data_IF_817287714647
#
_entry.id   IF_817287714647
#
_cell.length_a   1.000
_cell.length_b   1.000
_cell.length_c   1.000
_cell.angle_alpha   90.00
_cell.angle_beta   90.00
_cell.angle_gamma   90.00
#
_symmetry.space_group_name_H-M   'P 1'
#
loop_
_entity.id
_entity.type
_entity.pdbx_description
1 polymer ?
#
# COMPACT_ATOMS: atom_id res chain seq x y z
N UNK A 1 -17.07 3.39 3.10
CA UNK A 1 -16.62 3.88 4.98
C UNK A 1 -15.53 2.84 5.03
N UNK A 2 -14.74 2.87 6.03
CA UNK A 2 -13.61 2.06 6.05
C UNK A 2 -14.26 1.61 7.80
N UNK A 3 -14.26 -0.18 7.70
CA UNK A 3 -14.58 -0.73 8.96
C UNK A 3 -13.89 -0.54 10.08
N UNK A 4 -14.10 -0.51 11.25
CA UNK A 4 -13.51 -0.14 12.46
C UNK A 4 -12.65 -1.29 12.69
N UNK A 5 -11.36 -0.85 13.26
CA UNK A 5 -10.38 -1.76 13.32
C UNK A 5 -10.19 -2.27 11.90
N UNK A 6 -9.62 -1.27 10.73
CA UNK A 6 -8.52 -1.57 9.71
C UNK A 6 -7.62 -1.31 9.49
N UNK A 7 -6.86 -2.76 9.09
CA UNK A 7 -5.78 -3.05 8.36
C UNK A 7 -4.77 -2.28 7.78
N UNK A 8 -3.63 -1.41 8.20
CA UNK A 8 -2.74 -1.22 7.20
C UNK A 8 -2.07 -2.32 6.43
N UNK A 9 -1.55 -2.74 4.99
CA UNK A 9 -0.26 -3.55 4.66
C UNK A 9 0.36 -2.82 3.57
N UNK A 10 1.69 -3.11 3.70
CA UNK A 10 2.19 -2.69 2.46
C UNK A 10 2.91 -3.78 1.11
N UNK A 11 2.82 -3.47 -0.11
CA UNK A 11 2.91 -4.39 -0.73
C UNK A 11 3.83 -3.23 -2.36
N UNK A 12 4.46 -4.20 -2.89
CA UNK A 12 5.31 -3.81 -3.68
C UNK A 12 4.11 -4.32 -4.96
N UNK A 13 3.82 -3.22 -6.00
CA UNK A 13 3.44 -3.09 -7.08
C UNK A 13 4.39 -3.55 -8.56
N UNK A 14 4.67 -4.49 -8.88
CA UNK A 14 5.61 -4.81 -10.27
C UNK A 14 5.77 -3.74 -11.44
N UNK A 15 6.25 -3.49 -12.25
CA UNK A 15 6.34 -2.89 -13.22
C UNK A 15 5.95 -4.17 -14.24
N UNK A 16 5.42 -3.57 -15.22
CA UNK A 16 4.90 -4.38 -16.40
C UNK A 16 5.94 -5.11 -16.72
N UNK A 17 7.46 -4.77 -16.99
CA UNK A 17 8.85 -4.66 -17.53
C UNK A 17 8.91 -6.29 -16.83
N UNK A 18 8.21 -6.74 -15.58
CA UNK A 18 8.59 -7.13 -14.81
C UNK A 18 8.16 -8.87 -15.18
N UNK A 19 7.69 -8.65 -16.36
CA UNK A 19 6.56 -10.39 -16.42
C UNK A 19 6.88 -10.79 -17.85
N UNK A 20 7.94 -10.10 -18.73
CA UNK A 20 8.40 -10.40 -20.06
C UNK A 20 7.08 -10.59 -20.87
N UNK A 21 5.08 -10.41 -20.58
CA UNK A 21 4.73 -10.03 -21.39
C UNK A 21 4.29 -9.14 -21.37
N UNK A 22 3.35 -8.77 -22.75
CA UNK A 22 2.61 -7.47 -23.03
C UNK A 22 1.50 -7.38 -21.84
N UNK A 23 0.84 -5.95 -21.60
CA UNK A 23 0.15 -5.70 -21.05
C UNK A 23 -1.25 -6.28 -20.91
N UNK A 24 -1.13 -6.42 -22.11
CA UNK A 24 -2.66 -7.34 -22.42
C UNK A 24 -3.29 -8.45 -21.90
N UNK A 25 -2.19 -9.07 -21.70
CA UNK A 25 -2.07 -10.33 -20.84
C UNK A 25 -2.27 -10.67 -19.53
N UNK A 26 -1.86 -9.45 -18.50
CA UNK A 26 -1.81 -9.10 -17.55
C UNK A 26 -3.40 -8.70 -17.16
N UNK A 27 -4.38 -8.04 -18.13
CA UNK A 27 -5.42 -6.98 -17.88
C UNK A 27 -6.74 -7.66 -17.68
N UNK A 28 -6.92 -8.78 -17.90
CA UNK A 28 -8.24 -8.95 -18.05
C UNK A 28 -8.72 -10.66 -17.25
N UNK A 29 -9.48 -10.51 -16.24
CA UNK A 29 -9.97 -11.70 -15.55
C UNK A 29 -9.36 -13.12 -15.21
N UNK A 30 -8.08 -13.04 -15.66
CA UNK A 30 -7.15 -14.30 -15.31
C UNK A 30 -6.12 -14.15 -14.08
N UNK A 31 -6.30 -14.71 -13.00
CA UNK A 31 -5.67 -15.00 -11.93
C UNK A 31 -3.70 -14.45 -12.58
N UNK A 32 -3.50 -13.73 -11.54
CA UNK A 32 -2.07 -13.71 -12.10
C UNK A 32 -0.93 -14.23 -11.46
N UNK A 33 0.44 -14.41 -12.41
CA UNK A 33 1.09 -15.37 -12.01
C UNK A 33 1.34 -15.49 -10.70
N UNK A 34 1.97 -16.77 -10.27
CA UNK A 34 1.89 -16.95 -8.84
C UNK A 34 3.25 -16.46 -8.36
N UNK A 35 2.59 -16.05 -6.95
CA UNK A 35 3.12 -15.03 -5.92
C UNK A 35 2.64 -13.34 -6.17
N UNK A 36 1.21 -13.23 -7.01
CA UNK A 36 0.98 -12.06 -7.23
C UNK A 36 -0.77 -12.14 -7.15
N UNK A 37 -1.26 -10.87 -6.67
CA UNK A 37 -2.39 -10.78 -6.74
C UNK A 37 -3.44 -9.37 -6.83
N UNK A 38 -4.55 -9.06 -7.60
CA UNK A 38 -5.13 -8.16 -7.87
C UNK A 38 -5.70 -7.48 -6.72
N UNK A 39 -5.71 -6.36 -6.35
CA UNK A 39 -6.38 -5.55 -5.50
C UNK A 39 -7.10 -4.62 -5.91
N UNK A 40 -8.07 -4.33 -5.30
CA UNK A 40 -9.19 -3.21 -5.62
C UNK A 40 -8.51 -1.71 -5.46
N UNK A 41 -8.64 -0.68 -6.26
CA UNK A 41 -8.31 0.49 -5.71
C UNK A 41 -9.33 1.60 -4.88
N UNK A 42 -9.58 2.18 -4.11
CA UNK A 42 -9.90 3.11 -3.55
C UNK A 42 -10.06 4.60 -4.23
N UNK A 43 -11.22 4.91 -4.42
CA UNK A 43 -10.98 6.54 -5.28
C UNK A 43 -10.06 6.58 -6.35
N UNK A 44 -9.10 7.49 -6.42
CA UNK A 44 -8.18 7.57 -7.76
C UNK A 44 -6.88 7.48 -7.13
N UNK A 45 -5.94 6.80 -8.00
CA UNK A 45 -4.82 6.35 -7.39
C UNK A 45 -4.03 7.83 -8.50
N UNK A 46 -3.38 8.65 -7.94
CA UNK A 46 -2.92 9.76 -8.93
C UNK A 46 -1.23 10.09 -8.68
N UNK A 47 -0.95 9.25 -8.15
CA UNK A 47 0.81 9.12 -7.40
C UNK A 47 1.69 8.14 -8.30
N UNK A 48 0.97 7.30 -8.97
CA UNK A 48 2.20 6.12 -9.80
C UNK A 48 2.17 5.43 -10.95
N UNK A 49 2.28 6.23 -12.20
CA UNK A 49 3.08 5.78 -13.23
C UNK A 49 3.66 4.72 -12.83
N UNK A 50 3.06 3.61 -14.07
CA UNK A 50 3.76 2.24 -14.53
C UNK A 50 3.29 1.09 -13.77
N UNK A 51 1.92 1.21 -12.99
CA UNK A 51 1.09 0.13 -12.38
C UNK A 51 0.72 -0.86 -13.40
N UNK A 52 0.88 -2.22 -13.30
CA UNK A 52 0.40 -2.81 -13.74
C UNK A 52 -1.89 -2.84 -13.14
N UNK A 53 -2.20 -2.51 -14.01
CA UNK A 53 -3.97 -2.71 -13.87
C UNK A 53 -4.78 -3.34 -14.50
N UNK A 54 -5.71 -3.57 -14.10
CA UNK A 54 -6.75 -3.89 -14.80
C UNK A 54 -8.03 -4.53 -14.29
N UNK A 55 -8.70 -5.28 -15.13
CA UNK A 55 -10.35 -5.16 -14.39
C UNK A 55 -10.33 -6.81 -13.55
N UNK A 56 -10.69 -6.97 -12.40
CA UNK A 56 -11.01 -8.29 -11.89
C UNK A 56 -12.15 -8.14 -11.15
N UNK A 57 -13.25 -8.91 -11.29
CA UNK A 57 -14.48 -8.79 -10.23
C UNK A 57 -15.24 -8.18 -10.32
N UNK A 58 -15.05 -7.76 -11.67
CA UNK A 58 -15.62 -6.14 -11.83
C UNK A 58 -15.24 -5.16 -11.64
N UNK A 59 -14.32 -5.07 -10.58
CA UNK A 59 -13.34 -3.84 -10.24
C UNK A 59 -12.10 -3.85 -10.97
N UNK A 60 -11.47 -2.11 -10.78
CA UNK A 60 -10.48 -1.77 -11.43
C UNK A 60 -9.47 -2.09 -10.04
N UNK A 61 -8.54 -3.13 -10.67
CA UNK A 61 -7.45 -3.32 -9.78
C UNK A 61 -5.61 -2.96 -10.45
N UNK A 62 -4.97 -3.26 -8.95
CA UNK A 62 -3.87 -2.91 -9.42
C UNK A 62 -2.74 -4.34 -9.13
N UNK A 63 -1.77 -5.07 -9.68
CA UNK A 63 -1.54 -6.06 -9.49
C UNK A 63 -0.35 -5.93 -8.39
N UNK A 64 -0.21 -6.26 -7.31
CA UNK A 64 0.65 -6.05 -6.02
C UNK A 64 1.46 -7.57 -5.76
N UNK A 65 2.27 -7.73 -5.36
CA UNK A 65 3.16 -8.82 -5.07
C UNK A 65 2.22 -9.40 -3.41
N UNK A 66 2.81 -10.84 -3.69
CA UNK A 66 2.18 -11.82 -2.60
C UNK A 66 3.91 -12.26 -2.10
N UNK A 67 4.47 -12.31 -2.54
CA UNK A 67 6.08 -12.55 -2.37
C UNK A 67 6.23 -12.35 -0.87
N UNK A 68 7.11 -13.21 -0.07
CA UNK A 68 7.72 -13.19 1.16
C UNK A 68 8.70 -12.33 0.94
N UNK A 69 9.01 -11.43 1.45
CA UNK A 69 10.21 -10.23 1.38
C UNK A 69 10.04 -8.47 0.22
N UNK A 70 8.72 -9.07 -0.09
CA UNK A 70 8.00 -7.53 -1.05
C UNK A 70 6.66 -7.37 -0.26
N UNK A 71 6.34 -7.84 0.58
CA UNK A 71 5.09 -7.37 1.52
C UNK A 71 5.33 -6.90 3.02
N UNK A 72 4.07 -6.06 3.48
CA UNK A 72 4.60 -6.11 5.11
C UNK A 72 3.07 -6.36 5.62
N UNK A 73 2.08 -7.75 6.28
CA UNK A 73 1.43 -7.64 6.63
C UNK A 73 0.99 -8.27 7.92
N UNK A 74 0.14 -7.48 8.57
CA UNK A 74 0.41 -7.38 10.37
C UNK A 74 -1.00 -9.04 10.36
N UNK A 75 0.09 -9.69 10.82
CA UNK A 75 -0.55 -11.06 11.33
C UNK A 75 -0.41 -12.23 10.53
N UNK A 76 0.47 -11.70 9.84
CA UNK A 76 1.03 -13.51 8.59
C UNK A 76 2.47 -13.20 8.67
N UNK A 77 3.16 -12.62 9.46
CA UNK A 77 4.56 -12.56 9.38
C UNK A 77 5.17 -12.77 11.20
N UNK A 78 5.86 -13.89 10.48
CA UNK A 78 6.34 -14.75 11.64
C UNK A 78 7.04 -13.42 12.84
N UNK A 79 7.51 -12.38 12.46
CA UNK A 79 8.35 -11.57 12.96
C UNK A 79 7.06 -10.01 13.11
N UNK A 80 6.18 -10.20 14.45
CA UNK A 80 5.29 -9.09 14.63
C UNK A 80 5.79 -7.71 14.28
N UNK A 81 5.02 -6.89 13.77
CA UNK A 81 5.39 -5.31 13.53
C UNK A 81 4.15 -4.63 13.47
N UNK A 82 4.16 -3.43 14.10
CA UNK A 82 3.17 -2.95 14.32
C UNK A 82 3.31 -1.12 14.10
N UNK A 83 2.12 -0.56 14.16
CA UNK A 83 1.96 0.87 14.51
C UNK A 83 1.80 1.53 15.62
N UNK A 84 3.09 2.61 15.93
CA UNK A 84 3.06 3.13 17.26
C UNK A 84 2.11 4.33 17.19
N UNK A 85 1.87 4.87 16.16
CA UNK A 85 1.49 6.22 15.88
C UNK A 85 -0.01 6.34 14.40
N UNK A 86 -0.88 7.26 14.41
CA UNK A 86 -1.46 7.63 13.03
C UNK A 86 -2.03 8.16 13.27
N UNK A 87 -2.01 9.78 12.27
CA UNK A 87 -2.22 10.97 12.50
C UNK A 87 -2.52 11.84 11.24
N UNK A 88 -3.35 12.91 11.28
CA UNK A 88 -3.47 14.07 10.27
C UNK A 88 -2.40 14.59 10.31
N UNK A 89 -2.06 14.84 9.20
CA UNK A 89 -1.60 15.60 8.56
C UNK A 89 -1.44 16.34 7.22
N UNK A 90 -0.98 17.18 6.54
CA UNK A 90 -0.21 17.56 4.87
C UNK A 90 0.84 17.01 4.64
N UNK A 91 0.26 16.69 3.01
CA UNK A 91 1.65 16.89 2.40
C UNK A 91 2.52 17.65 1.69
N UNK A 92 3.31 17.84 0.99
CA UNK A 92 4.27 19.40 -0.27
C UNK A 92 3.19 20.04 -0.18
N UNK A 93 2.07 19.77 -1.07
CA UNK A 93 0.86 20.55 -1.59
C UNK A 93 -0.15 20.84 -0.57
N UNK A 94 0.10 21.02 1.10
CA UNK A 94 -0.58 21.55 1.80
C UNK A 94 -2.51 20.63 1.54
N UNK A 95 -1.95 19.41 1.30
CA UNK A 95 -3.22 18.37 0.76
C UNK A 95 -3.74 17.58 2.01
N UNK A 96 -4.78 17.03 1.96
CA UNK A 96 -4.46 16.46 3.55
C UNK A 96 -4.10 14.83 3.18
N UNK A 97 -3.52 14.49 4.32
CA UNK A 97 -2.49 13.22 4.48
C UNK A 97 -2.90 12.37 5.54
N UNK A 98 -2.36 11.07 5.33
CA UNK A 98 -2.20 10.44 6.71
C UNK A 98 -0.78 10.01 6.76
N UNK A 99 0.05 10.26 8.47
CA UNK A 99 0.90 10.19 9.11
C UNK A 99 0.76 9.18 9.62
N UNK A 100 2.15 8.15 9.37
CA UNK A 100 2.26 7.09 10.11
C UNK A 100 3.36 7.13 11.22
N UNK A 101 3.78 6.47 11.92
CA UNK A 101 4.97 5.51 12.63
C UNK A 101 5.23 4.24 12.86
N UNK A 102 6.03 3.65 12.48
CA UNK A 102 6.14 2.48 13.11
C UNK A 102 6.35 2.16 14.18
N UNK A 103 6.98 0.54 14.91
CA UNK A 103 7.42 0.28 15.65
C UNK A 103 8.62 0.02 15.12
N UNK A 104 9.55 -0.65 16.32
CA UNK A 104 11.01 -0.32 15.87
C UNK A 104 11.03 -1.86 14.91
N UNK A 105 10.40 -2.75 14.86
CA UNK A 105 10.29 -4.07 14.26
C UNK A 105 10.11 -3.55 12.82
N UNK A 106 8.52 -3.11 12.46
CA UNK A 106 8.34 -2.44 11.36
C UNK A 106 8.93 -1.46 10.71
N UNK A 107 9.91 -0.22 11.38
CA UNK A 107 10.68 0.58 10.95
C UNK A 107 12.15 -0.48 10.15
N UNK A 108 12.37 -1.65 10.86
CA UNK A 108 13.59 -1.91 10.36
C UNK A 108 13.28 -2.64 9.51
N UNK A 109 11.64 -3.79 8.89
CA UNK A 109 11.09 -4.46 8.01
C UNK A 109 10.90 -3.21 6.69
N UNK A 110 10.45 -1.97 6.91
CA UNK A 110 9.70 -1.00 6.15
C UNK A 110 11.49 -0.35 5.45
N UNK A 111 12.26 -0.30 6.02
CA UNK A 111 13.87 -0.05 5.27
C UNK A 111 14.09 -1.25 4.39
N UNK A 112 14.09 -2.45 5.05
CA UNK A 112 14.75 -3.41 4.16
C UNK A 112 13.51 -4.08 2.93
N UNK A 113 12.37 -3.61 2.93
CA UNK A 113 11.61 -3.80 1.76
C UNK A 113 11.32 -2.42 0.72
N UNK A 114 11.71 -1.24 1.25
CA UNK A 114 11.96 0.00 0.65
C UNK A 114 13.47 0.06 -0.25
N UNK A 115 14.42 -0.50 0.29
CA UNK A 115 15.55 -0.43 -0.20
C UNK A 115 16.01 -1.37 -1.49
N UNK A 116 14.83 -2.50 -1.31
CA UNK A 116 15.36 -3.87 -2.16
C UNK A 116 14.19 -3.05 -3.69
N UNK A 117 13.66 -2.54 -3.41
CA UNK A 117 12.70 -2.05 -4.21
C UNK A 117 12.46 -0.42 -4.85
N UNK A 118 13.92 0.43 -4.82
CA UNK A 118 14.00 1.36 -5.64
C UNK A 118 13.53 1.18 -7.03
N UNK A 119 12.49 2.43 -6.93
CA UNK A 119 12.36 2.86 -8.48
C UNK A 119 10.50 1.69 -8.65
N UNK A 120 10.03 0.50 -7.51
CA UNK A 120 9.35 0.42 -7.38
C UNK A 120 8.16 1.19 -6.78
N UNK A 121 6.68 0.70 -7.26
CA UNK A 121 5.64 1.55 -6.88
C UNK A 121 5.17 0.80 -5.53
N UNK A 122 5.33 1.34 -4.16
CA UNK A 122 5.18 0.74 -3.13
C UNK A 122 3.30 0.65 -2.59
N UNK A 123 2.43 -0.47 -2.78
CA UNK A 123 1.03 0.17 -2.76
C UNK A 123 0.70 0.08 -1.14
N UNK A 124 -0.15 1.38 -0.75
CA UNK A 124 0.03 1.25 0.46
C UNK A 124 -2.29 0.97 0.67
N UNK A 125 -1.61 0.08 1.47
CA UNK A 125 -3.13 -0.83 1.43
C UNK A 125 -3.90 -0.70 3.23
N UNK A 126 -5.34 -0.53 2.35
CA UNK A 126 -6.14 -0.68 4.09
C UNK A 126 -7.11 -1.38 3.75
N UNK A 127 -7.64 -2.79 4.35
CA UNK A 127 -8.28 -3.49 4.31
C UNK A 127 -8.83 -3.53 2.66
N UNK A 128 -7.58 -4.25 2.34
CA UNK A 128 -7.68 -5.04 0.92
C UNK A 128 -7.51 -3.86 -0.45
N UNK A 129 -7.56 -2.52 0.00
CA UNK A 129 -7.80 -1.63 -1.02
C UNK A 129 -6.67 -1.02 -1.12
N UNK A 130 -5.82 -0.51 -2.96
CA UNK A 130 -5.28 0.31 -2.99
C UNK A 130 -5.55 1.66 -2.23
N UNK A 131 -5.10 2.59 -0.99
CA UNK A 131 -5.39 3.92 -0.56
C UNK A 131 -4.50 4.62 -2.08
N UNK A 132 -2.89 4.70 -1.81
CA UNK A 132 -2.13 5.31 -2.48
C UNK A 132 -0.85 4.43 -3.16
N UNK A 133 -0.17 4.69 -4.02
CA UNK A 133 0.96 3.70 -4.49
C UNK A 133 2.26 4.30 -5.16
N UNK A 134 2.86 5.06 -3.68
CA UNK A 134 3.71 6.40 -4.35
C UNK A 134 5.55 5.24 -4.87
N UNK A 135 5.79 5.75 -5.75
CA UNK A 135 7.45 5.21 -6.25
C UNK A 135 8.60 5.18 -5.06
N UNK A 136 9.24 4.23 -4.53
CA UNK A 136 10.41 3.89 -4.12
C UNK A 136 11.43 4.57 -4.13
N UNK A 137 11.37 5.56 -3.65
CA UNK A 137 12.89 6.77 -4.00
C UNK A 137 14.14 6.43 -3.50
N UNK A 138 13.98 6.15 -2.08
CA UNK A 138 14.94 5.95 -1.33
C UNK A 138 14.39 4.56 -0.15
N UNK A 139 15.25 4.84 0.54
CA UNK A 139 14.80 3.67 1.43
C UNK A 139 14.03 4.47 2.93
N UNK A 140 12.64 3.86 3.10
CA UNK A 140 12.09 4.68 4.10
C UNK A 140 12.36 4.07 5.83
N UNK A 141 12.27 4.26 6.50
CA UNK A 141 12.18 4.22 7.86
C UNK A 141 10.90 4.63 8.69
N UNK A 142 10.97 4.43 10.01
CA UNK A 142 10.28 4.65 11.04
C UNK A 142 8.70 5.34 10.52
N UNK A 143 9.20 6.60 10.01
CA UNK A 143 7.62 7.29 9.69
C UNK A 143 7.47 7.19 8.10
N UNK A 144 6.15 7.73 7.94
CA UNK A 144 5.64 7.72 6.36
C UNK A 144 4.45 9.20 6.29
N UNK A 145 4.19 8.92 5.10
CA UNK A 145 3.09 9.80 4.96
C UNK A 145 2.28 9.50 3.56
N UNK A 146 1.01 8.85 3.89
CA UNK A 146 -0.10 8.31 2.97
C UNK A 146 -0.27 9.62 2.75
N UNK A 147 -0.28 9.76 0.76
CA UNK A 147 -0.85 10.58 0.00
C UNK A 147 -1.53 10.40 -1.22
N UNK A 148 -3.13 11.05 -1.36
CA UNK A 148 -3.91 10.77 -2.58
C UNK A 148 -4.77 12.03 -2.54
N UNK A 149 -5.38 11.73 -2.97
CA UNK A 149 -6.76 12.52 -3.17
C UNK A 149 -7.92 12.48 -1.70
N UNK A 150 -7.51 12.79 -0.71
CA UNK A 150 -7.98 12.51 0.39
C UNK A 150 -8.80 13.78 0.59
N UNK A 151 -10.17 13.90 0.84
CA UNK A 151 -10.49 14.81 1.65
C UNK A 151 -10.33 15.47 3.58
N UNK A 152 -10.49 16.25 3.98
CA UNK A 152 -10.27 16.12 5.48
C UNK A 152 -11.03 15.29 6.30
N UNK A 153 -12.16 14.84 6.25
CA UNK A 153 -13.01 14.05 6.47
C UNK A 153 -12.29 12.17 6.17
N UNK A 154 -12.46 12.51 5.53
CA UNK A 154 -11.81 11.13 4.43
C UNK A 154 -10.68 10.69 6.00
N UNK A 155 -9.52 11.30 5.66
CA UNK A 155 -8.26 11.56 6.52
C UNK A 155 -8.93 11.23 7.86
N UNK A 156 -9.61 12.25 8.51
CA UNK A 156 -10.12 12.18 9.65
C UNK A 156 -10.89 10.38 10.08
N UNK A 157 -11.20 9.74 9.32
CA UNK A 157 -12.07 8.51 9.36
C UNK A 157 -11.11 7.12 9.05
N UNK A 158 -9.82 7.25 8.07
CA UNK A 158 -9.07 6.58 7.89
C UNK A 158 -7.79 6.87 9.40
N UNK A 159 -7.51 8.08 9.71
CA UNK A 159 -6.74 8.09 11.31
C UNK A 159 -7.94 6.80 12.33
N UNK A 160 -8.95 7.09 12.16
CA UNK A 160 -9.71 6.69 13.31
C UNK A 160 -9.85 5.30 13.34
N UNK A 161 -9.84 4.64 12.32
CA UNK A 161 -10.66 3.24 11.79
C UNK A 161 -8.71 2.70 12.01
N UNK A 162 -7.69 3.11 11.43
CA UNK A 162 -6.12 2.31 11.38
C UNK A 162 -5.94 2.18 13.33
N UNK A 163 -6.39 3.37 14.23
CA UNK A 163 -5.99 3.83 15.18
C UNK A 163 -6.31 2.46 16.36
N UNK A 164 -7.82 2.35 15.55
CA UNK A 164 -9.03 1.24 16.48
C UNK A 164 -7.74 0.09 15.88
N UNK A 165 -7.71 -0.17 14.96
CA UNK A 165 -6.74 -1.78 14.09
C UNK A 165 -5.43 -1.81 15.11
N UNK A 166 -4.61 -1.05 15.71
CA UNK A 166 -3.55 -0.98 16.59
C UNK A 166 -3.79 -1.52 17.65
N UNK A 167 -4.76 -1.62 17.91
CA UNK A 167 -5.33 -2.00 19.47
C UNK A 167 -5.24 -3.70 19.48
N UNK A 168 -4.51 -4.30 20.64
CA UNK A 168 -4.03 -6.00 20.65
C UNK A 168 -5.24 -6.19 20.56
#
# INVERSE_FOLDING_TARGET
TWPVGSRLEFRIAPKPSAFGFGKEQLAVGNPPASGYKWLPIWGELTNAPGLVMGEYDGQKCVLVSDKPGQKMVRGEDKDAWGLLNVYATKDHANQPAVGFELDERGAERFAALTRANIDNALAIVVDGRIVSAPVVKSALGKTGIITGRFTEQEVAALVHNLRAGMQP
#
